data_IF_350754996817
#
_entry.id   IF_350754996817
#
_cell.length_a   1.000
_cell.length_b   1.000
_cell.length_c   1.000
_cell.angle_alpha   90.00
_cell.angle_beta   90.00
_cell.angle_gamma   90.00
#
_symmetry.space_group_name_H-M   'P 1'
#
loop_
_entity.id
_entity.type
_entity.pdbx_description
1 polymer ?
#
# COMPACT_ATOMS: atom_id res chain seq x y z
N UNK A 1 35.88 -16.95 -26.43
CA UNK A 1 34.09 -17.92 -27.20
C UNK A 1 33.78 -17.91 -25.33
N UNK A 2 34.63 -19.19 -24.89
CA UNK A 2 34.35 -19.97 -23.95
C UNK A 2 34.07 -19.39 -22.43
N UNK A 3 34.77 -18.37 -22.19
CA UNK A 3 34.72 -17.45 -20.82
C UNK A 3 33.51 -15.98 -20.85
N UNK A 4 32.70 -16.02 -22.90
CA UNK A 4 31.66 -14.96 -22.58
C UNK A 4 30.68 -16.07 -22.13
N UNK A 5 30.58 -17.06 -22.64
CA UNK A 5 29.67 -18.00 -22.26
C UNK A 5 29.08 -18.37 -21.27
N UNK A 6 30.51 -18.17 -20.25
CA UNK A 6 30.04 -18.58 -18.72
C UNK A 6 29.84 -17.51 -18.34
N UNK A 7 30.36 -16.29 -18.36
CA UNK A 7 29.69 -14.59 -17.97
C UNK A 7 28.13 -14.79 -18.25
N UNK A 8 27.86 -15.14 -19.02
CA UNK A 8 25.99 -15.07 -19.68
C UNK A 8 25.41 -16.09 -18.87
N UNK A 9 26.07 -17.02 -18.61
CA UNK A 9 25.18 -18.25 -17.78
C UNK A 9 25.40 -18.02 -16.36
N UNK A 10 26.25 -17.05 -15.59
CA UNK A 10 26.41 -16.53 -14.56
C UNK A 10 25.16 -15.60 -13.95
N UNK A 11 25.01 -14.61 -14.98
CA UNK A 11 24.41 -13.38 -15.19
C UNK A 11 22.95 -13.99 -15.12
N UNK A 12 22.96 -14.67 -15.90
CA UNK A 12 21.29 -15.51 -16.14
C UNK A 12 20.87 -16.17 -14.80
N UNK A 13 21.21 -16.99 -14.15
CA UNK A 13 21.48 -17.89 -12.95
C UNK A 13 21.11 -16.21 -11.94
N UNK A 14 22.30 -15.75 -11.67
CA UNK A 14 22.19 -14.08 -10.75
C UNK A 14 20.39 -13.45 -11.11
N UNK A 15 20.19 -13.70 -12.53
CA UNK A 15 18.97 -13.19 -12.37
C UNK A 15 17.85 -13.44 -12.45
N UNK A 16 17.99 -15.09 -12.62
CA UNK A 16 16.69 -15.98 -12.23
C UNK A 16 16.64 -15.93 -10.48
N UNK A 17 17.81 -15.30 -10.07
CA UNK A 17 17.55 -15.27 -7.72
C UNK A 17 17.50 -13.89 -7.30
N UNK A 18 17.56 -12.72 -8.47
CA UNK A 18 16.87 -11.58 -8.46
C UNK A 18 15.14 -11.18 -8.99
N UNK A 19 14.73 -12.08 -9.62
CA UNK A 19 12.96 -12.62 -9.49
C UNK A 19 12.78 -12.84 -7.64
N UNK A 20 12.45 -12.20 -7.27
CA UNK A 20 11.70 -12.14 -5.97
C UNK A 20 10.68 -13.10 -6.27
N UNK A 21 10.40 -14.19 -5.48
CA UNK A 21 8.93 -14.65 -5.51
C UNK A 21 7.94 -14.28 -5.76
N UNK A 22 7.44 -13.27 -6.59
CA UNK A 22 6.26 -12.91 -7.32
C UNK A 22 5.20 -14.10 -6.42
N UNK A 23 4.60 -13.36 -5.98
CA UNK A 23 3.78 -14.55 -5.19
C UNK A 23 2.32 -14.93 -6.33
N UNK A 24 2.30 -16.26 -6.59
CA UNK A 24 1.46 -16.29 -8.11
C UNK A 24 -0.04 -16.20 -7.37
N UNK A 25 -0.41 -15.00 -8.32
CA UNK A 25 -2.36 -14.78 -8.09
C UNK A 25 -2.97 -15.45 -7.96
N UNK A 26 -3.85 -15.82 -6.90
CA UNK A 26 -4.75 -17.14 -6.22
C UNK A 26 -5.55 -16.96 -7.93
N UNK A 27 -6.36 -18.14 -7.74
CA UNK A 27 -7.49 -18.48 -8.96
C UNK A 27 -8.81 -17.26 -8.67
N UNK A 28 -8.98 -16.77 -7.65
CA UNK A 28 -9.60 -15.91 -7.46
C UNK A 28 -9.12 -14.24 -8.38
N UNK A 29 -7.45 -14.43 -8.55
CA UNK A 29 -7.05 -12.94 -9.04
C UNK A 29 -6.64 -12.55 -8.07
N UNK A 30 -6.38 -12.71 -6.75
CA UNK A 30 -5.68 -12.31 -5.69
C UNK A 30 -4.14 -12.27 -5.45
N UNK A 31 -3.34 -11.15 -5.16
CA UNK A 31 -2.27 -11.41 -5.33
C UNK A 31 -1.75 -10.60 -4.20
N UNK A 32 -0.24 -9.96 -3.72
CA UNK A 32 -0.15 -9.22 -3.07
C UNK A 32 0.75 -8.07 -3.60
N UNK A 33 -0.01 -6.62 -3.39
CA UNK A 33 1.12 -5.64 -3.77
C UNK A 33 2.36 -4.54 -3.42
N UNK A 34 1.85 -5.06 -2.17
CA UNK A 34 3.02 -4.90 -1.12
C UNK A 34 4.54 -5.90 -1.09
N UNK A 35 5.63 -5.65 -0.52
CA UNK A 35 6.83 -6.24 -0.47
C UNK A 35 7.72 -5.98 0.81
N UNK A 36 8.26 -6.88 1.43
CA UNK A 36 9.24 -6.90 2.36
C UNK A 36 10.27 -5.87 2.26
N UNK A 37 10.15 -5.04 3.23
CA UNK A 37 10.89 -3.77 3.07
C UNK A 37 10.51 -2.29 2.67
N UNK A 38 8.97 -2.47 1.66
CA UNK A 38 8.36 -1.28 1.25
C UNK A 38 8.28 -0.70 2.64
N UNK A 39 8.40 0.95 2.27
CA UNK A 39 7.75 1.76 3.37
C UNK A 39 7.16 2.77 2.38
N UNK A 40 6.23 3.16 3.58
CA UNK A 40 4.94 4.11 3.28
C UNK A 40 4.81 5.22 3.88
N UNK A 41 5.10 6.65 3.47
CA UNK A 41 5.06 8.03 4.30
C UNK A 41 3.82 8.63 4.01
N UNK A 42 3.32 9.34 5.25
CA UNK A 42 2.11 9.88 5.79
C UNK A 42 2.55 11.11 6.23
N UNK A 43 1.18 11.76 5.71
CA UNK A 43 1.40 13.42 6.43
C UNK A 43 -0.38 12.84 7.74
N UNK A 44 -0.25 13.25 8.89
CA UNK A 44 -1.20 13.25 9.60
C UNK A 44 -1.87 14.66 9.75
N UNK A 45 -2.88 14.88 9.91
CA UNK A 45 -3.30 16.64 9.51
C UNK A 45 -4.74 16.20 11.37
N UNK A 46 -5.05 17.04 11.59
CA UNK A 46 -5.96 16.94 12.74
C UNK A 46 -6.41 18.37 12.83
N UNK A 47 -7.92 18.69 13.17
CA UNK A 47 -8.71 19.90 13.87
C UNK A 47 -8.36 19.78 15.57
N UNK A 48 -8.32 19.48 15.69
CA UNK A 48 -6.93 19.41 17.51
C UNK A 48 -5.92 20.23 17.15
N UNK A 49 -5.55 21.44 17.44
CA UNK A 49 -4.81 22.23 17.86
C UNK A 49 -3.48 21.20 19.35
N UNK A 50 -3.94 20.58 20.18
CA UNK A 50 -3.15 19.81 20.77
C UNK A 50 -2.34 19.05 19.93
N UNK A 51 -3.17 18.19 18.72
CA UNK A 51 -2.24 17.21 17.99
C UNK A 51 -1.63 17.66 17.04
N UNK A 52 -0.38 17.16 17.10
CA UNK A 52 0.68 17.38 15.79
C UNK A 52 0.83 17.58 14.99
N UNK A 53 0.29 18.21 13.72
CA UNK A 53 1.04 17.87 12.41
C UNK A 53 2.36 17.34 12.06
N UNK A 54 2.40 15.88 12.34
CA UNK A 54 3.71 15.57 11.78
C UNK A 54 3.83 13.97 10.69
N UNK A 55 4.30 14.24 10.29
CA UNK A 55 4.72 13.09 8.92
C UNK A 55 5.05 11.70 9.65
N UNK A 56 4.26 10.93 9.04
CA UNK A 56 4.43 9.46 9.63
C UNK A 56 5.09 8.56 8.67
N UNK A 57 5.81 7.29 9.20
CA UNK A 57 5.71 6.66 8.13
C UNK A 57 5.76 4.85 8.26
N UNK A 58 5.03 4.20 7.91
CA UNK A 58 4.59 2.66 7.95
C UNK A 58 6.01 1.68 7.24
N UNK A 59 6.74 0.74 7.62
CA UNK A 59 7.52 0.22 7.41
C UNK A 59 6.75 -1.40 6.97
N UNK A 60 6.21 -2.24 6.31
CA UNK A 60 6.85 -3.64 6.37
C UNK A 60 8.00 -4.38 6.98
N UNK A 61 8.00 -4.78 7.81
CA UNK A 61 8.84 -5.70 8.50
C UNK A 61 8.82 -6.93 8.39
N UNK A 62 7.69 -7.71 7.69
CA UNK A 62 7.42 -8.70 7.97
C UNK A 62 6.54 -9.19 7.06
N UNK A 63 6.88 -10.47 5.83
CA UNK A 63 5.29 -10.71 4.97
C UNK A 63 4.72 -11.83 5.89
N UNK A 64 3.23 -11.86 5.59
CA UNK A 64 3.03 -13.22 5.93
C UNK A 64 3.26 -14.54 5.42
N UNK A 65 4.24 -15.52 6.00
CA UNK A 65 4.36 -16.94 5.66
C UNK A 65 3.48 -17.75 5.50
N UNK A 66 2.49 -17.25 5.51
CA UNK A 66 1.14 -18.17 4.61
C UNK A 66 0.72 -17.26 3.26
N UNK A 67 0.62 -17.84 2.88
CA UNK A 67 0.27 -17.69 1.13
C UNK A 67 -1.80 -17.11 1.30
N UNK A 68 -1.91 -16.17 0.13
CA UNK A 68 -3.37 -15.82 0.64
C UNK A 68 -4.34 -17.29 0.41
N UNK A 69 -5.29 -17.69 1.30
CA UNK A 69 -5.87 -18.60 0.78
C UNK A 69 -6.73 -19.33 -0.66
N UNK A 70 -6.47 -19.94 -0.75
CA UNK A 70 -7.75 -20.06 -2.73
C UNK A 70 -8.07 -21.58 -2.62
N UNK A 71 -9.66 -21.23 -2.11
CA UNK A 71 -10.17 -20.32 -2.84
C UNK A 71 -10.22 -19.24 -1.30
N UNK A 72 -10.20 -17.81 -0.89
CA UNK A 72 -10.58 -17.40 -0.17
C UNK A 72 -12.11 -17.33 -0.10
N UNK A 73 -12.60 -17.77 1.12
CA UNK A 73 -13.97 -17.62 2.01
C UNK A 73 -14.14 -16.49 3.03
N UNK A 74 -13.27 -16.21 3.52
CA UNK A 74 -13.22 -15.49 4.84
C UNK A 74 -12.16 -14.49 5.17
N UNK A 75 -12.68 -13.26 5.25
CA UNK A 75 -12.35 -12.11 5.37
C UNK A 75 -11.01 -11.96 5.93
N UNK A 76 -11.53 -12.54 7.48
CA UNK A 76 -10.42 -12.97 8.82
C UNK A 76 -9.09 -13.89 8.48
N UNK A 77 -9.29 -15.04 7.00
CA UNK A 77 -8.09 -15.65 6.67
C UNK A 77 -7.64 -14.50 5.73
N UNK A 78 -7.56 -13.64 5.78
CA UNK A 78 -6.38 -12.69 4.93
C UNK A 78 -5.62 -12.75 5.94
N UNK A 79 -4.08 -12.76 5.63
CA UNK A 79 -3.01 -12.66 6.26
C UNK A 79 -2.42 -11.11 6.03
N UNK A 80 -2.00 -11.23 7.29
CA UNK A 80 -1.60 -9.94 7.50
C UNK A 80 0.40 -9.48 7.86
N UNK A 81 0.67 -8.29 6.83
CA UNK A 81 2.01 -7.99 7.16
C UNK A 81 2.45 -7.85 8.34
N UNK A 82 3.68 -8.27 8.79
CA UNK A 82 4.17 -7.04 10.62
C UNK A 82 4.41 -5.47 9.70
N UNK A 83 3.72 -4.48 10.69
CA UNK A 83 3.94 -3.30 10.24
C UNK A 83 4.68 -2.52 11.47
N UNK A 84 6.03 -1.47 11.34
CA UNK A 84 6.31 -1.13 12.33
C UNK A 84 6.26 0.73 11.63
N UNK A 85 5.41 1.63 12.95
CA UNK A 85 4.80 2.78 12.94
C UNK A 85 6.40 3.54 13.49
N UNK A 86 6.27 4.97 13.05
CA UNK A 86 7.53 5.54 13.46
C UNK A 86 7.38 6.97 12.68
N UNK A 87 7.19 7.89 13.47
CA UNK A 87 7.66 9.30 13.11
C UNK A 87 8.35 9.81 12.39
N UNK A 88 8.52 10.66 11.35
CA UNK A 88 9.63 11.32 10.23
C UNK A 88 10.90 11.67 10.81
N UNK A 89 11.13 11.65 12.10
CA UNK A 89 11.61 12.12 13.23
C UNK A 89 12.92 10.64 13.06
N UNK A 90 12.19 9.51 13.07
CA UNK A 90 12.76 8.37 12.89
C UNK A 90 13.04 7.64 14.49
N UNK A 91 11.76 7.64 15.20
CA UNK A 91 11.32 7.52 16.36
C UNK A 91 10.27 6.78 16.37
N UNK A 92 10.04 5.36 17.39
CA UNK A 92 8.83 4.61 16.96
C UNK A 92 7.68 5.16 17.75
N UNK A 93 6.34 4.97 17.14
CA UNK A 93 5.44 5.49 17.70
C UNK A 93 4.88 5.11 19.24
N UNK A 94 5.21 3.74 19.37
CA UNK A 94 4.59 3.69 20.35
C UNK A 94 3.32 3.15 20.66
N UNK A 95 2.84 3.59 21.74
CA UNK A 95 1.32 3.64 22.11
C UNK A 95 0.56 4.50 21.14
N UNK A 96 1.63 5.71 20.38
CA UNK A 96 0.50 6.51 19.73
C UNK A 96 0.41 6.19 18.52
N UNK A 97 0.71 4.95 17.89
CA UNK A 97 0.21 4.46 17.16
C UNK A 97 -1.73 3.96 17.38
N UNK A 98 -1.85 4.04 18.78
CA UNK A 98 -3.16 3.83 18.47
C UNK A 98 -4.34 5.03 18.04
N UNK A 99 -4.07 5.78 17.28
CA UNK A 99 -4.79 6.78 16.37
C UNK A 99 -5.25 5.91 15.35
N UNK A 100 -4.80 4.75 15.31
CA UNK A 100 -5.21 3.93 14.00
C UNK A 100 -6.42 2.92 14.60
N UNK A 101 -6.81 2.58 15.78
CA UNK A 101 -7.59 2.03 16.26
C UNK A 101 -8.82 2.27 15.68
N UNK A 102 -9.40 3.12 15.16
CA UNK A 102 -10.80 3.19 14.28
C UNK A 102 -10.94 1.76 13.04
N UNK A 103 -9.17 1.63 12.78
CA UNK A 103 -9.70 0.71 11.64
C UNK A 103 -9.71 -1.46 12.10
N UNK A 104 -9.77 -1.19 13.12
CA UNK A 104 -10.99 -2.14 13.50
C UNK A 104 -12.62 -2.49 13.39
N UNK A 105 -12.74 -1.02 12.80
CA UNK A 105 -14.17 -0.94 12.47
C UNK A 105 -14.67 -1.08 10.79
N UNK A 106 -13.50 -0.97 10.59
CA UNK A 106 -13.27 -0.51 8.87
C UNK A 106 -12.96 -2.15 8.07
N UNK A 107 -12.61 -3.12 8.66
CA UNK A 107 -12.23 -4.64 8.03
C UNK A 107 -10.83 -5.07 9.38
N UNK A 108 -10.07 -4.25 10.28
CA UNK A 108 -9.05 -4.31 10.52
C UNK A 108 -7.48 -5.30 9.98
N UNK A 109 -7.92 -4.40 8.94
CA UNK A 109 -6.56 -4.48 7.88
C UNK A 109 -5.37 -3.44 7.77
N UNK A 110 -4.34 -3.39 7.55
CA UNK A 110 -3.63 -1.91 6.82
C UNK A 110 -3.41 -2.66 5.53
N UNK A 111 -3.59 -3.65 4.77
CA UNK A 111 -3.08 -4.18 3.53
C UNK A 111 -3.69 -5.12 3.22
N UNK A 112 -4.20 -4.90 1.84
CA UNK A 112 -5.40 -5.89 1.32
C UNK A 112 -4.61 -6.12 0.13
N UNK A 113 -5.14 -7.71 -0.57
CA UNK A 113 -4.65 -8.35 -1.53
C UNK A 113 -4.79 -6.95 -3.07
N UNK A 114 -4.72 -6.98 -4.29
CA UNK A 114 -5.10 -6.04 -5.09
C UNK A 114 -5.69 -7.35 -5.98
N UNK A 115 -6.14 -6.93 -6.84
CA UNK A 115 -6.91 -7.33 -7.76
C UNK A 115 -8.57 -7.63 -8.00
N UNK A 116 -8.73 -8.31 -7.18
CA UNK A 116 -10.37 -8.96 -7.32
C UNK A 116 -11.50 -7.88 -6.05
N UNK A 117 -11.39 -6.52 -5.91
CA UNK A 117 -12.27 -6.02 -4.89
C UNK A 117 -13.49 -5.89 -4.34
N UNK A 118 -14.14 -6.93 -5.86
CA UNK A 118 -15.51 -6.79 -5.39
C UNK A 118 -15.61 -8.24 -4.82
N UNK A 119 -14.83 -8.96 -4.83
CA UNK A 119 -14.45 -10.30 -4.07
C UNK A 119 -14.19 -9.89 -2.75
N UNK A 120 -13.46 -9.36 -2.34
CA UNK A 120 -13.24 -8.59 -0.76
C UNK A 120 -14.26 -7.63 -0.25
N UNK A 121 -14.93 -6.82 -0.98
CA UNK A 121 -16.45 -6.20 -0.77
C UNK A 121 -17.11 -7.34 -0.76
N UNK A 122 -17.26 -8.49 -1.23
CA UNK A 122 -18.63 -9.53 -0.77
C UNK A 122 -18.29 -10.08 0.26
N UNK A 123 -16.60 -10.57 0.72
CA UNK A 123 -16.43 -10.94 2.16
C UNK A 123 -16.73 -9.62 3.33
N UNK A 124 -16.13 -8.51 3.33
CA UNK A 124 -16.42 -7.58 4.35
C UNK A 124 -17.70 -7.37 4.60
N UNK A 125 -18.50 -6.84 3.34
CA UNK A 125 -19.83 -6.12 3.42
C UNK A 125 -20.67 -7.22 5.00
N UNK A 126 -20.61 -8.82 4.67
CA UNK A 126 -21.24 -9.17 5.61
C UNK A 126 -20.80 -9.12 7.87
N UNK A 127 -19.62 -9.06 7.52
CA UNK A 127 -18.94 -8.85 8.56
C UNK A 127 -19.00 -7.08 9.65
N UNK A 128 -19.57 -5.98 8.54
CA UNK A 128 -19.61 -5.03 8.68
C UNK A 128 -21.50 -4.34 8.88
N UNK A 129 -21.76 -3.56 10.05
CA UNK A 129 -23.34 -3.26 10.06
C UNK A 129 -23.19 -1.93 9.97
N UNK A 130 -23.84 -1.37 8.57
CA UNK A 130 -24.40 -0.04 8.25
C UNK A 130 -23.28 1.12 7.63
N UNK A 131 -22.67 0.41 7.02
CA UNK A 131 -21.17 0.57 6.29
C UNK A 131 -21.48 1.02 4.49
N UNK A 132 -20.42 2.05 3.95
CA UNK A 132 -20.51 2.28 2.56
C UNK A 132 -18.98 1.82 2.10
N UNK A 133 -19.27 1.00 1.46
CA UNK A 133 -18.07 0.35 0.41
C UNK A 133 -17.94 0.90 -0.71
N UNK A 134 -17.28 1.67 -1.73
CA UNK A 134 -16.77 2.09 -2.32
C UNK A 134 -15.90 1.93 -3.66
N UNK A 135 -15.77 1.87 -4.73
CA UNK A 135 -14.67 1.95 -5.89
C UNK A 135 -14.52 3.17 -6.37
N UNK A 136 -13.61 4.16 -6.44
CA UNK A 136 -13.30 5.12 -7.17
C UNK A 136 -12.14 5.57 -6.43
N UNK A 137 -11.69 6.15 -8.13
CA UNK A 137 -10.16 7.09 -8.17
C UNK A 137 -9.50 6.45 -8.51
N UNK A 138 -9.21 5.07 -8.13
CA UNK A 138 -7.91 4.03 -7.80
C UNK A 138 -8.01 3.61 -6.59
N UNK A 139 -8.83 4.20 -5.92
CA UNK A 139 -9.02 3.72 -4.20
C UNK A 139 -10.07 3.11 -3.81
N UNK A 140 -10.20 1.71 -3.01
CA UNK A 140 -11.40 1.05 -2.65
C UNK A 140 -11.50 1.27 -0.78
N UNK A 141 -12.81 2.42 -0.76
CA UNK A 141 -13.26 2.58 0.46
C UNK A 141 -13.86 1.95 1.14
N UNK A 142 -13.82 2.11 2.32
CA UNK A 142 -14.80 1.86 3.42
C UNK A 142 -15.32 2.58 4.59
N UNK A 143 -15.84 3.02 4.50
CA UNK A 143 -17.04 4.18 5.92
C UNK A 143 -17.85 3.24 6.73
N UNK A 144 -17.89 3.08 7.77
CA UNK A 144 -18.33 3.11 9.04
C UNK A 144 -18.67 4.38 10.16
N UNK A 145 -19.58 4.72 10.56
CA UNK A 145 -20.59 5.14 11.08
C UNK A 145 -21.21 4.65 12.60
N UNK A 146 -21.26 5.77 13.23
CA UNK A 146 -22.08 5.30 14.77
C UNK A 146 -22.55 6.78 15.06
N UNK A 147 -23.68 6.65 15.97
CA UNK A 147 -24.17 7.55 16.45
C UNK A 147 -23.25 7.87 17.98
N UNK A 148 -22.59 8.61 18.35
CA UNK A 148 -22.00 8.56 19.59
C UNK A 148 -22.76 9.55 20.73
N UNK A 149 -23.64 10.27 20.69
CA UNK A 149 -24.37 11.08 21.22
C UNK A 149 -26.07 11.08 20.53
N UNK A 150 -26.50 11.73 21.25
CA UNK A 150 -28.14 12.09 20.51
C UNK A 150 -27.82 13.03 18.89
N UNK A 151 -26.67 13.76 19.10
CA UNK A 151 -26.50 15.30 18.28
C UNK A 151 -25.31 15.07 17.98
N UNK A 152 -24.55 13.86 17.69
CA UNK A 152 -23.06 14.02 17.30
C UNK A 152 -23.28 11.85 16.69
N UNK A 153 -22.13 12.22 15.47
CA UNK A 153 -22.29 10.74 14.76
C UNK A 153 -20.71 11.21 14.92
N UNK A 154 -19.68 9.91 14.87
CA UNK A 154 -18.69 9.23 14.27
C UNK A 154 -18.45 8.77 13.30
N UNK A 155 -17.85 9.11 12.47
CA UNK A 155 -17.44 8.41 11.05
C UNK A 155 -15.69 7.91 11.11
N UNK A 156 -15.57 6.29 10.74
CA UNK A 156 -14.06 6.13 10.49
C UNK A 156 -13.95 6.22 8.63
N UNK A 157 -13.10 6.23 7.80
CA UNK A 157 -12.73 5.82 6.90
C UNK A 157 -11.84 5.30 6.28
N UNK A 158 -11.45 4.04 6.01
CA UNK A 158 -10.12 3.87 5.47
C UNK A 158 -10.40 3.71 4.23
N UNK A 159 -9.24 4.21 3.38
CA UNK A 159 -9.36 4.10 1.69
C UNK A 159 -8.06 3.34 1.59
N UNK A 160 -8.09 2.42 0.88
CA UNK A 160 -7.16 1.24 0.43
C UNK A 160 -6.28 1.41 -1.13
N UNK A 161 -5.14 1.71 -1.55
CA UNK A 161 -5.22 1.87 -2.75
C UNK A 161 -5.07 0.54 -3.85
N UNK A 162 -6.00 0.86 -4.89
CA UNK A 162 -6.03 -0.49 -5.65
C UNK A 162 -4.85 -1.03 -6.66
N UNK A 163 -3.54 -0.50 -6.66
CA UNK A 163 -2.54 -0.53 -7.33
C UNK A 163 -1.65 -1.38 -6.07
N UNK A 164 -1.22 -1.66 -5.25
CA UNK A 164 -0.52 -2.11 -3.92
C UNK A 164 -1.31 -2.66 -2.98
N UNK A 165 -2.55 -2.05 -3.04
CA UNK A 165 -3.39 -2.64 -1.51
C UNK A 165 -2.95 -1.86 -0.01
N UNK A 166 -2.47 -1.16 -0.22
CA UNK A 166 -2.14 -0.58 1.25
C UNK A 166 -2.83 0.41 1.50
N UNK A 167 -3.24 0.89 2.48
CA UNK A 167 -3.99 2.23 3.21
C UNK A 167 -3.01 3.22 2.71
N UNK A 168 -4.15 4.33 1.95
CA UNK A 168 -4.41 5.47 1.29
C UNK A 168 -4.46 6.52 1.70
N UNK A 169 -5.15 6.36 2.48
CA UNK A 169 -6.29 7.41 3.18
C UNK A 169 -6.84 6.44 4.84
N UNK A 170 -6.68 7.59 5.90
CA UNK A 170 -7.47 7.35 6.96
C UNK A 170 -8.11 8.36 7.98
N UNK A 171 -9.32 8.16 8.36
CA UNK A 171 -9.91 9.67 8.81
C UNK A 171 -10.83 9.17 9.95
N UNK A 172 -10.90 9.42 11.01
CA UNK A 172 -11.40 9.59 11.70
C UNK A 172 -12.32 11.27 12.25
N UNK A 173 -13.81 11.50 12.57
CA UNK A 173 -14.35 12.76 11.59
C UNK A 173 -14.86 12.60 13.05
N UNK A 174 -15.67 13.79 13.76
CA UNK A 174 -16.97 13.83 14.45
C UNK A 174 -17.89 14.65 13.69
N UNK A 175 -19.07 14.32 13.59
CA UNK A 175 -19.54 15.20 12.98
C UNK A 175 -21.28 15.41 13.99
N UNK A 176 -21.66 16.94 13.75
CA UNK A 176 -22.64 17.26 14.34
C UNK A 176 -24.19 16.77 13.68
N UNK A 177 -24.85 15.75 14.22
CA UNK A 177 -26.04 15.47 13.24
C UNK A 177 -27.42 16.64 13.27
N UNK A 178 -27.05 17.34 13.86
CA UNK A 178 -27.98 18.69 14.09
C UNK A 178 -28.02 19.76 12.81
N UNK A 179 -26.53 19.92 12.69
CA UNK A 179 -26.47 20.83 11.53
C UNK A 179 -25.43 20.17 10.20
N UNK A 180 -24.93 19.48 10.65
CA UNK A 180 -24.11 18.57 9.13
C UNK A 180 -22.78 19.38 9.24
N UNK A 181 -22.57 19.41 10.47
CA UNK A 181 -20.92 20.49 10.52
C UNK A 181 -20.32 19.08 11.34
N UNK A 182 -18.44 19.33 10.28
CA UNK A 182 -17.71 18.87 11.16
C UNK A 182 -16.76 19.21 12.50
N UNK A 183 -17.00 18.69 13.43
CA UNK A 183 -16.59 19.37 14.53
C UNK A 183 -14.67 18.80 14.95
N UNK A 184 -14.53 17.76 14.70
CA UNK A 184 -13.31 17.38 14.86
C UNK A 184 -12.94 16.22 13.71
N UNK A 185 -11.97 16.16 13.19
CA UNK A 185 -10.97 15.32 12.43
C UNK A 185 -9.57 14.97 12.74
N UNK A 186 -9.30 13.89 12.40
CA UNK A 186 -7.64 13.01 12.24
C UNK A 186 -7.91 12.56 11.21
N UNK A 187 -6.66 12.59 10.33
CA UNK A 187 -6.90 12.79 9.13
C UNK A 187 -5.14 11.91 8.62
N UNK A 188 -4.97 11.05 8.42
CA UNK A 188 -3.70 10.33 7.94
C UNK A 188 -3.73 9.97 6.24
N UNK A 189 -2.86 10.62 5.58
CA UNK A 189 -3.64 10.46 4.44
C UNK A 189 -1.69 10.08 3.68
N UNK A 190 -1.26 8.66 2.62
CA UNK A 190 -0.33 8.69 1.95
C UNK A 190 0.42 9.65 1.29
N UNK A 191 1.48 10.31 0.91
CA UNK A 191 1.83 11.42 0.57
C UNK A 191 2.10 10.56 -0.87
N UNK A 192 2.53 9.54 -1.43
CA UNK A 192 2.36 9.21 -2.08
C UNK A 192 1.29 7.41 -2.86
N UNK A 193 0.26 7.74 -3.77
CA UNK A 193 -0.47 7.08 -3.79
C UNK A 193 0.06 6.39 -5.92
N UNK A 194 0.38 4.96 -5.90
CA UNK A 194 0.50 4.68 -6.61
C UNK A 194 -0.65 4.45 -8.06
N UNK A 195 -0.79 4.95 -9.24
CA UNK A 195 -1.48 5.00 -10.09
C UNK A 195 -2.43 6.14 -9.66
N UNK A 196 -1.85 7.65 -8.74
CA UNK A 196 -2.51 8.59 -8.72
C UNK A 196 -2.46 9.58 -9.90
N UNK A 197 -1.45 9.55 -10.65
CA UNK A 197 -1.57 10.92 -11.65
C UNK A 197 -0.16 10.94 -12.19
N UNK A 198 -0.16 11.88 -12.85
CA UNK A 198 1.87 12.08 -13.72
C UNK A 198 2.65 11.84 -12.41
N UNK A 199 2.89 12.02 -11.73
CA UNK A 199 4.09 11.55 -10.87
C UNK A 199 4.23 9.93 -10.93
N UNK A 200 3.12 8.90 -11.05
CA UNK A 200 3.91 7.86 -11.47
C UNK A 200 4.70 7.75 -12.52
N UNK A 201 4.50 8.56 -13.63
CA UNK A 201 5.27 8.61 -14.83
C UNK A 201 6.81 8.74 -14.89
N UNK A 202 7.22 9.73 -13.84
CA UNK A 202 8.09 10.48 -13.12
C UNK A 202 8.97 9.86 -12.11
N UNK A 203 8.23 8.62 -11.37
CA UNK A 203 8.99 7.57 -10.73
C UNK A 203 8.91 6.07 -11.03
N UNK A 204 8.21 6.15 -12.47
CA UNK A 204 8.83 5.07 -13.03
C UNK A 204 9.56 5.36 -13.84
N UNK A 205 10.04 6.70 -13.84
CA UNK A 205 11.31 7.12 -14.86
C UNK A 205 12.75 6.92 -14.00
N UNK A 206 12.77 7.72 -12.53
CA UNK A 206 13.73 7.14 -12.01
C UNK A 206 14.23 6.26 -11.56
N UNK A 207 13.11 5.01 -10.69
CA UNK A 207 13.29 3.66 -10.70
C UNK A 207 13.39 3.35 -11.74
N UNK A 208 13.27 3.41 -13.33
CA UNK A 208 14.25 2.33 -14.69
C UNK A 208 15.64 3.40 -14.75
N UNK A 209 15.72 4.05 -14.61
CA UNK A 209 16.48 4.86 -14.61
C UNK A 209 18.15 4.29 -14.89
N UNK A 210 18.17 3.37 -13.88
CA UNK A 210 19.35 2.12 -13.87
C UNK A 210 19.21 1.17 -15.25
N UNK A 211 18.17 0.79 -15.59
CA UNK A 211 17.49 -0.10 -16.54
C UNK A 211 17.69 0.44 -18.16
N UNK A 212 17.31 1.78 -18.53
CA UNK A 212 17.84 2.56 -19.09
C UNK A 212 19.69 2.69 -19.08
N UNK A 213 20.01 3.37 -17.85
CA UNK A 213 21.43 4.00 -18.12
C UNK A 213 22.39 2.37 -18.43
N UNK A 214 22.03 0.64 -18.41
CA UNK A 214 22.51 -0.39 -18.73
C UNK A 214 22.42 -0.48 -19.93
N UNK A 215 20.75 -0.51 -20.71
CA UNK A 215 20.73 -0.80 -22.00
C UNK A 215 21.60 -0.06 -22.66
N UNK A 216 21.69 1.47 -22.59
CA UNK A 216 22.87 2.31 -23.37
C UNK A 216 24.27 1.93 -23.33
N UNK A 217 24.47 1.97 -21.54
CA UNK A 217 25.96 1.13 -21.60
C UNK A 217 26.60 -0.24 -22.68
N UNK A 218 25.29 -1.17 -22.61
CA UNK A 218 25.71 -2.46 -23.70
C UNK A 218 25.35 -1.66 -24.62
N UNK A 219 25.33 -0.83 -25.03
CA UNK A 219 24.41 -0.75 -26.75
C UNK A 219 26.17 0.06 -27.02
N UNK A 220 26.62 1.03 -25.82
CA UNK A 220 27.93 1.89 -26.92
C UNK A 220 28.96 0.37 -26.53
N UNK A 221 29.51 -0.29 -25.83
CA UNK A 221 29.84 -1.41 -25.89
C UNK A 221 30.10 -2.35 -26.61
N UNK A 222 28.43 -2.85 -27.50
CA UNK A 222 28.43 -3.10 -28.70
C UNK A 222 29.39 -2.75 -30.07
N UNK A 223 28.59 -1.29 -30.00
CA UNK A 223 29.09 -0.07 -30.61
C UNK A 223 30.38 -0.40 -31.09
N UNK A 224 31.43 -0.19 -30.19
CA UNK A 224 33.19 0.13 -29.92
C UNK A 224 33.42 -1.18 -30.19
N UNK A 225 33.28 -2.70 -30.03
CA UNK A 225 33.48 -3.84 -30.15
C UNK A 225 33.11 -3.96 -31.52
N UNK A 226 31.95 -3.69 -32.40
CA UNK A 226 32.20 -3.54 -34.11
C UNK A 226 32.50 -3.13 -34.11
N UNK A 227 32.82 -0.87 -33.95
CA UNK A 227 34.12 -0.56 -34.78
C UNK A 227 35.48 -0.83 -34.95
N UNK A 228 36.43 -1.31 -33.64
CA UNK A 228 37.14 -2.12 -33.54
C UNK A 228 37.79 -3.69 -34.46
N UNK A 229 37.14 -4.19 -34.69
CA UNK A 229 36.81 -5.31 -36.12
C UNK A 229 36.87 -4.85 -37.52
N UNK A 230 36.84 -3.83 -37.26
CA UNK A 230 37.48 -3.36 -38.97
C UNK A 230 38.51 -2.55 -38.88
#
# INVERSE_FOLDING_TARGET
MKRALNMIFVLAIVSMFMVSPVAAATSQGLEWGVQFGDRFDFTMTSTDEDVPSEGLYVNITDMPALAIPDPLTDWNAIPQPDIDFWWQNGTSMGITALIFIGIFFVGGKFTLPIGNFTLLENLLAPELTGEDINTAGGLWTVEWSMDTTATEEAKITAAYSTSDGFLADYRIETWSTLNDTLLESIEVTRETIPGGGLDDILQLLEDNILYVGIGVAAIVIIGLVVCKRK
#
